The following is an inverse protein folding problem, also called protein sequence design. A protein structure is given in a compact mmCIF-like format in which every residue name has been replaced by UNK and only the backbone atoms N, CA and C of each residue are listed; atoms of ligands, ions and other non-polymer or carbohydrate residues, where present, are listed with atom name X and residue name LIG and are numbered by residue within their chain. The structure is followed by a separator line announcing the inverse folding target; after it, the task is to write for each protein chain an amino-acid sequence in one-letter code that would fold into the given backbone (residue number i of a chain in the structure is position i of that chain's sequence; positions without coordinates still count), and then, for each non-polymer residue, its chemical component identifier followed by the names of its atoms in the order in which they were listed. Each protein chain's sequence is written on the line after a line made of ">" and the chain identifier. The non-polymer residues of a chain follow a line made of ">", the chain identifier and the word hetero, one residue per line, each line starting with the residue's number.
data_IF_786649470311
#
_entry.id   IF_786649470311
#
_cell.length_a   1.000
_cell.length_b   1.000
_cell.length_c   1.000
_cell.angle_alpha   90.00
_cell.angle_beta   90.00
_cell.angle_gamma   90.00
#
_symmetry.space_group_name_H-M   'P 1'
#
loop_
_entity.id
_entity.type
_entity.pdbx_description
1 polymer ?
#
# COMPACT_ATOMS: atom_id res chain seq x y z
N UNK A 1 17.99 0.53 12.12
CA UNK A 1 16.23 1.05 12.61
C UNK A 1 15.51 1.79 11.39
N UNK A 2 14.44 1.34 11.02
CA UNK A 2 13.36 1.87 9.90
C UNK A 2 12.69 2.99 10.73
N UNK A 3 12.75 3.92 9.82
CA UNK A 3 11.78 5.21 10.66
C UNK A 3 10.52 5.19 9.55
N UNK A 4 9.91 4.59 8.85
CA UNK A 4 8.92 4.64 8.50
C UNK A 4 8.01 3.10 8.21
N UNK A 5 8.85 2.03 8.00
CA UNK A 5 8.63 0.82 8.26
C UNK A 5 9.78 -0.28 8.81
N UNK A 6 9.24 -1.78 9.10
CA UNK A 6 10.34 -2.51 9.58
C UNK A 6 9.53 -3.60 9.12
N UNK A 7 10.00 -5.09 9.67
CA UNK A 7 10.01 -6.39 9.86
C UNK A 7 8.13 -6.21 10.02
N UNK A 8 7.64 -5.37 11.35
CA UNK A 8 6.16 -5.74 11.98
C UNK A 8 5.05 -4.53 11.58
N UNK A 9 5.44 -3.69 10.71
CA UNK A 9 4.74 -3.21 9.85
C UNK A 9 3.57 -4.10 8.66
N UNK A 10 2.60 -3.89 9.38
CA UNK A 10 1.63 -4.39 9.04
C UNK A 10 0.55 -4.12 7.58
N UNK A 11 1.00 -4.13 6.62
CA UNK A 11 0.60 -3.89 4.82
C UNK A 11 -0.66 -4.45 4.23
N UNK A 12 -1.55 -3.50 4.09
CA UNK A 12 -2.54 -3.88 2.84
C UNK A 12 -1.99 -3.57 1.01
N UNK A 13 -2.67 -4.07 0.55
CA UNK A 13 -2.48 -3.42 -1.14
C UNK A 13 -4.09 -2.90 -1.54
N UNK A 14 -4.59 -1.73 -1.93
CA UNK A 14 -5.72 -1.10 -2.73
C UNK A 14 -5.28 -1.88 -4.31
N UNK A 15 -6.33 -2.57 -5.18
CA UNK A 15 -5.92 -3.16 -6.17
C UNK A 15 -5.10 -4.51 -6.26
N UNK A 16 -5.65 -5.05 -5.10
CA UNK A 16 -4.76 -6.57 -4.23
C UNK A 16 -4.80 -7.20 -5.56
N UNK A 17 -5.85 -7.90 -6.30
CA UNK A 17 -6.12 -8.78 -7.25
C UNK A 17 -5.92 -8.37 -8.98
N UNK A 18 -5.52 -7.25 -8.67
CA UNK A 18 -5.21 -6.52 -10.53
C UNK A 18 -3.69 -6.87 -10.70
N UNK A 19 -3.40 -7.20 -12.05
CA UNK A 19 -1.99 -7.86 -12.18
C UNK A 19 -1.06 -7.40 -11.87
N UNK A 20 -0.49 -6.06 -11.54
CA UNK A 20 0.52 -5.37 -10.77
C UNK A 20 0.05 -5.40 -9.30
N UNK A 21 -0.71 -5.31 -8.66
CA UNK A 21 -1.10 -5.66 -7.60
C UNK A 21 -0.75 -6.99 -7.18
N UNK A 22 -1.03 -7.94 -7.99
CA UNK A 22 -0.68 -9.46 -7.07
C UNK A 22 0.73 -9.40 -7.39
N UNK A 23 1.27 -9.46 -8.97
CA UNK A 23 2.89 -9.69 -9.15
C UNK A 23 3.76 -8.55 -7.72
N UNK A 24 3.13 -7.77 -7.67
CA UNK A 24 4.50 -7.09 -6.87
C UNK A 24 4.22 -7.28 -5.30
N UNK A 25 3.11 -7.28 -4.82
CA UNK A 25 2.65 -8.33 -3.23
C UNK A 25 3.37 -9.82 -2.85
N UNK A 26 3.08 -10.30 -4.49
CA UNK A 26 3.60 -11.58 -4.20
C UNK A 26 5.36 -11.22 -3.64
N UNK A 27 6.03 -10.73 -4.46
CA UNK A 27 7.65 -10.35 -4.23
C UNK A 27 7.62 -9.90 -2.70
N UNK A 28 6.64 -9.40 -2.42
CA UNK A 28 6.50 -8.26 -1.15
C UNK A 28 6.48 -9.17 0.05
N UNK A 29 5.55 -10.24 -0.06
CA UNK A 29 5.21 -11.60 0.53
C UNK A 29 6.94 -12.61 0.50
N UNK A 30 7.63 -12.46 -0.47
CA UNK A 30 8.35 -13.37 -0.89
C UNK A 30 9.93 -12.84 -0.20
N UNK A 31 10.07 -11.24 -0.35
CA UNK A 31 11.09 -10.42 0.57
C UNK A 31 10.49 -10.07 2.42
N UNK A 32 9.87 -10.91 2.79
CA UNK A 32 9.48 -10.71 4.24
C UNK A 32 8.71 -9.72 4.65
N UNK A 33 8.03 -8.90 3.56
CA UNK A 33 6.89 -7.98 4.31
C UNK A 33 5.67 -8.64 5.26
N UNK A 34 5.37 -7.91 5.86
CA UNK A 34 3.98 -8.20 6.56
C UNK A 34 2.37 -8.12 5.95
N UNK A 35 2.69 -8.99 4.98
CA UNK A 35 1.00 -8.44 3.74
C UNK A 35 -0.30 -9.32 5.02
N UNK A 36 -1.10 -8.48 5.01
CA UNK A 36 -1.88 -8.69 5.98
C UNK A 36 -3.44 -9.24 5.49
N UNK A 37 -3.36 -8.81 3.90
CA UNK A 37 -4.93 -8.36 3.12
C UNK A 37 -4.68 -7.54 1.70
N UNK A 38 -5.66 -7.46 1.25
CA UNK A 38 -5.78 -6.43 0.35
C UNK A 38 -7.48 -5.81 0.38
N UNK A 39 -7.74 -5.19 -0.60
CA UNK A 39 -8.77 -4.28 -1.15
C UNK A 39 -9.04 -3.90 -2.40
N UNK A 40 -10.08 -5.03 -2.59
CA UNK A 40 -10.96 -5.19 -4.27
C UNK A 40 -12.05 -4.51 -3.64
N UNK A 41 -12.31 -3.44 -4.33
CA UNK A 41 -14.18 -3.89 -4.44
C UNK A 41 -15.05 -4.58 -5.14
N UNK A 42 -16.00 -5.26 -4.03
CA UNK A 42 -16.66 -6.16 -4.76
C UNK A 42 -15.90 -7.67 -4.82
N UNK A 43 -15.08 -7.50 -4.37
CA UNK A 43 -14.26 -8.68 -4.22
C UNK A 43 -14.09 -9.30 -3.22
N UNK A 44 -14.54 -9.03 -1.63
CA UNK A 44 -14.37 -8.77 -0.59
C UNK A 44 -15.20 -10.42 0.05
N UNK A 45 -14.64 -10.77 0.49
CA UNK A 45 -14.59 -12.26 1.74
C UNK A 45 -13.81 -13.55 0.49
N UNK A 46 -13.09 -13.20 -0.57
CA UNK A 46 -12.53 -13.88 -1.51
C UNK A 46 -11.28 -13.91 -0.20
N UNK A 47 -10.43 -14.81 -1.11
CA UNK A 47 -9.02 -15.34 -0.43
C UNK A 47 -8.00 -14.82 -2.06
N UNK A 48 -7.09 -14.57 -1.97
CA UNK A 48 -5.91 -14.13 -2.90
C UNK A 48 -4.36 -14.51 -2.53
N UNK A 49 -3.53 -14.97 -3.22
CA UNK A 49 -2.16 -15.02 -2.15
C UNK A 49 -2.18 -15.69 -0.85
N UNK A 50 -3.40 -16.44 -0.87
CA UNK A 50 -3.96 -16.93 1.14
C UNK A 50 -3.90 -15.86 1.62
N UNK A 51 -4.56 -14.43 1.49
CA UNK A 51 -4.86 -13.47 2.67
C UNK A 51 -6.05 -12.88 2.22
N UNK A 52 -6.69 -12.79 3.33
CA UNK A 52 -8.17 -11.94 3.19
C UNK A 52 -8.17 -10.60 1.66
N UNK A 53 -9.51 -10.73 1.41
CA UNK A 53 -9.86 -9.30 0.19
C UNK A 53 -11.03 -9.01 1.32
N UNK A 54 -10.72 -7.87 0.91
CA UNK A 54 -11.91 -6.62 1.75
C UNK A 54 -12.43 -5.84 0.49
N UNK A 55 -13.93 -5.50 0.66
CA UNK A 55 -14.08 -4.46 -0.34
C UNK A 55 -13.84 -2.79 0.01
N UNK A 56 -13.21 -2.73 1.48
CA UNK A 56 -13.09 -1.26 1.80
C UNK A 56 -11.40 -1.20 2.27
N UNK A 57 -10.98 -0.10 2.54
CA UNK A 57 -9.97 -0.30 3.72
C UNK A 57 -10.21 0.14 4.61
N UNK A 58 -11.41 0.48 5.62
CA UNK A 58 -12.30 0.74 6.51
C UNK A 58 -12.33 -0.69 7.46
N UNK A 59 -12.55 -1.36 6.24
CA UNK A 59 -12.82 -3.36 6.78
C UNK A 59 -11.68 -4.06 7.23
N UNK A 60 -10.81 -3.42 5.63
CA UNK A 60 -9.63 -4.26 6.39
C UNK A 60 -8.53 -3.83 7.18
N UNK A 61 -8.46 -2.79 7.93
CA UNK A 61 -7.99 -1.95 8.79
C UNK A 61 -8.60 -2.61 10.09
N UNK A 62 -10.13 -2.73 10.61
CA UNK A 62 -10.29 -3.32 11.29
C UNK A 62 -10.53 -4.88 11.74
N UNK A 63 -10.11 -5.79 10.83
CA UNK A 63 -9.77 -6.91 10.69
C UNK A 63 -8.57 -7.16 10.87
N UNK A 64 -7.63 -6.52 10.10
CA UNK A 64 -6.24 -6.55 10.23
C UNK A 64 -5.39 -5.79 10.95
N UNK A 65 -5.98 -4.52 11.70
CA UNK A 65 -5.05 -3.35 12.30
C UNK A 65 -3.78 -2.93 11.34
N UNK A 66 -4.20 -2.97 9.99
CA UNK A 66 -3.22 -2.53 8.66
C UNK A 66 -2.84 -1.24 9.49
N UNK A 67 -1.61 -0.72 9.24
CA UNK A 67 -0.76 0.34 9.04
C UNK A 67 -0.36 0.99 8.18
N UNK A 68 -0.31 0.55 6.97
CA UNK A 68 0.37 1.23 5.76
C UNK A 68 -0.42 0.03 4.63
N UNK A 69 -0.54 1.14 3.72
CA UNK A 69 -0.98 0.67 2.19
C UNK A 69 -0.46 0.83 1.05
N UNK A 70 -0.65 0.05 -0.16
CA UNK A 70 0.65 0.45 -1.09
C UNK A 70 -0.76 0.39 -2.45
N UNK A 71 -0.54 1.28 -3.10
CA UNK A 71 -1.68 1.51 -3.99
C UNK A 71 -1.39 1.30 -5.52
N UNK A 72 -1.93 0.06 -6.38
CA UNK A 72 -2.02 0.13 -7.10
C UNK A 72 -2.91 0.15 -8.46
N UNK A 73 -3.98 0.75 -8.31
CA UNK A 73 -5.48 1.28 -8.87
C UNK A 73 -4.60 1.95 -10.02
N UNK A 74 -5.62 1.76 -10.99
CA UNK A 74 -5.38 3.18 -11.97
C UNK A 74 -5.70 4.63 -12.00
N UNK A 75 -4.65 4.92 -12.72
CA UNK A 75 -4.42 6.43 -12.41
C UNK A 75 -6.32 7.25 -11.49
N UNK A 76 -7.54 7.30 -12.94
CA UNK A 76 -8.67 8.17 -12.35
C UNK A 76 -9.08 7.35 -11.35
N UNK A 77 -8.18 6.58 -10.22
CA UNK A 77 -9.23 6.23 -9.17
C UNK A 77 -8.41 6.42 -7.97
N UNK A 78 -6.92 6.68 -8.02
CA UNK A 78 -6.11 6.89 -7.03
C UNK A 78 -6.30 8.22 -6.06
N UNK A 79 -7.10 8.82 -6.60
CA UNK A 79 -7.32 9.70 -5.11
C UNK A 79 -8.11 9.44 -4.36
N UNK A 80 -9.43 8.93 -5.27
CA UNK A 80 -10.27 8.34 -4.12
C UNK A 80 -9.63 7.47 -3.14
N UNK A 81 -9.03 6.10 -3.83
CA UNK A 81 -8.03 5.05 -2.85
C UNK A 81 -7.36 6.06 -1.77
N UNK A 82 -6.87 6.90 -2.15
CA UNK A 82 -6.00 7.45 -1.30
C UNK A 82 -6.68 8.15 0.25
N UNK A 83 -7.64 8.80 -0.37
CA UNK A 83 -8.70 9.71 0.67
C UNK A 83 -9.43 8.46 1.65
N UNK A 84 -10.01 7.24 0.69
CA UNK A 84 -10.05 6.21 2.06
C UNK A 84 -9.28 5.15 2.62
N UNK A 85 -7.97 5.56 2.25
CA UNK A 85 -7.03 4.85 3.25
C UNK A 85 -7.25 5.62 4.08
N UNK A 86 -6.56 7.03 4.05
CA UNK A 86 -6.31 7.85 4.86
C UNK A 86 -7.62 7.84 6.27
N UNK A 87 -8.81 8.25 5.13
CA UNK A 87 -10.32 8.17 6.71
C UNK A 87 -10.44 6.97 7.25
N UNK A 88 -9.65 5.69 6.66
CA UNK A 88 -9.66 4.60 7.53
C UNK A 88 -8.57 4.54 8.51
N UNK A 89 -7.65 5.54 8.81
CA UNK A 89 -6.86 5.31 9.80
C UNK A 89 -5.25 4.96 9.45
N UNK A 90 -5.32 4.70 8.31
CA UNK A 90 -3.98 4.12 7.56
C UNK A 90 -2.75 5.56 7.60
N UNK A 91 -1.88 5.51 8.25
CA UNK A 91 -1.09 6.42 9.28
C UNK A 91 0.23 6.28 7.87
N UNK A 92 1.00 5.57 6.79
CA UNK A 92 1.36 5.53 6.00
C UNK A 92 0.82 5.24 3.96
N UNK A 93 0.74 6.00 3.43
CA UNK A 93 0.41 5.69 2.34
C UNK A 93 1.38 5.81 1.18
N UNK A 94 1.82 4.70 0.09
CA UNK A 94 2.66 4.32 -0.44
C UNK A 94 1.89 4.57 -2.00
N UNK A 95 1.92 5.17 -2.89
CA UNK A 95 0.72 5.52 -4.27
C UNK A 95 1.72 5.22 -5.37
N UNK A 96 2.05 3.74 -6.35
CA UNK A 96 2.99 3.72 -7.28
C UNK A 96 2.49 4.41 -8.60
N UNK A 97 1.26 4.35 -8.61
CA UNK A 97 0.64 4.93 -9.72
C UNK A 97 0.63 6.22 -10.39
N UNK A 98 1.46 5.92 -11.77
CA UNK A 98 1.86 7.03 -12.69
C UNK A 98 0.22 7.38 -13.83
N UNK A 99 0.58 8.99 -14.17
CA UNK A 99 0.06 9.67 -14.90
C UNK A 99 -1.58 10.34 -13.90
N UNK A 100 -1.63 10.12 -12.69
CA UNK A 100 -2.33 10.87 -11.82
C UNK A 100 -2.18 12.70 -12.24
N UNK A 101 -3.90 12.93 -12.36
CA UNK A 101 -3.75 14.55 -12.71
C UNK A 101 -3.24 15.26 -11.58
N UNK A 102 -2.44 16.28 -11.65
CA UNK A 102 -2.03 16.66 -10.55
C UNK A 102 -2.89 17.79 -9.60
N UNK A 103 -4.05 18.27 -10.22
CA UNK A 103 -5.27 18.26 -9.18
C UNK A 103 -6.05 17.48 -7.94
N UNK A 104 -5.91 16.45 -8.60
CA UNK A 104 -6.13 14.89 -7.79
C UNK A 104 -4.73 14.55 -7.01
N UNK A 105 -3.87 14.99 -6.84
CA UNK A 105 -2.91 14.75 -5.93
C UNK A 105 -2.65 15.81 -5.26
N UNK A 106 -3.10 16.98 -5.71
CA UNK A 106 -2.88 18.39 -4.82
C UNK A 106 -4.07 18.20 -3.15
N UNK A 107 -5.41 17.70 -3.72
CA UNK A 107 -6.42 17.59 -2.97
C UNK A 107 -6.48 15.98 -2.20
N UNK A 108 -5.22 15.24 -2.60
CA UNK A 108 -5.01 13.92 -1.56
C UNK A 108 -4.09 14.28 -0.87
N UNK A 109 -3.30 15.15 -1.06
CA UNK A 109 -1.74 15.79 -0.05
C UNK A 109 -2.31 16.39 0.94
N UNK A 110 -3.16 17.35 0.69
CA UNK A 110 -4.06 18.30 1.57
C UNK A 110 -4.36 17.60 2.78
N UNK A 111 -5.86 16.39 2.08
CA UNK A 111 -6.29 15.57 3.24
C UNK A 111 -5.50 14.74 3.84
N UNK A 112 -4.25 14.06 3.59
CA UNK A 112 -3.52 13.41 4.01
C UNK A 112 -2.63 13.84 5.66
N UNK A 113 -2.61 15.38 4.66
CA UNK A 113 -1.71 16.61 5.96
C UNK A 113 -2.40 16.94 6.68
N UNK A 114 -3.81 17.16 6.81
CA UNK A 114 -5.26 17.26 7.43
C UNK A 114 -4.80 15.83 9.02
N UNK A 115 -4.54 14.99 7.46
CA UNK A 115 -5.10 13.85 9.25
C UNK A 115 -4.04 13.51 9.68
N UNK A 116 -2.46 13.71 9.37
CA UNK A 116 -1.63 13.16 9.81
C UNK A 116 -0.82 12.11 9.55
N UNK A 117 -1.14 11.87 8.03
CA UNK A 117 -1.19 10.77 6.93
C UNK A 117 0.02 11.12 6.39
N UNK A 118 1.12 10.02 6.14
CA UNK A 118 2.61 10.37 5.04
C UNK A 118 1.94 9.70 3.77
N UNK A 119 2.32 10.28 2.69
CA UNK A 119 1.43 10.05 1.59
C UNK A 119 3.21 10.24 0.99
N UNK A 120 3.59 8.88 0.06
CA UNK A 120 4.84 9.23 -0.91
C UNK A 120 4.03 8.48 -2.49
N UNK A 121 5.09 9.46 -3.08
CA UNK A 121 4.07 9.51 -4.29
C UNK A 121 3.56 10.06 -5.03
N UNK A 122 3.08 10.68 -5.80
CA UNK A 122 3.01 9.14 -7.17
C UNK A 122 4.49 9.45 -7.65
N UNK A 123 3.83 8.20 -8.22
CA UNK A 123 5.15 7.72 -9.43
C UNK A 123 6.53 7.54 -9.03
N UNK A 124 6.18 6.72 -7.88
CA UNK A 124 7.39 6.41 -6.96
C UNK A 124 7.81 4.43 -7.22
N UNK A 125 8.82 4.30 -6.78
CA UNK A 125 9.08 2.70 -6.66
C UNK A 125 9.00 2.27 -5.41
N UNK A 126 8.09 2.69 -4.68
CA UNK A 126 8.02 2.77 -3.14
C UNK A 126 8.96 2.89 -2.05
N UNK A 127 8.77 1.77 -1.36
CA UNK A 127 9.53 1.70 0.65
C UNK A 127 10.19 0.55 0.98
N UNK A 128 11.36 0.85 1.37
CA UNK A 128 11.94 -0.65 1.24
C UNK A 128 12.56 -0.52 2.91
N UNK A 129 13.01 -1.01 3.56
CA UNK A 129 13.72 -1.38 4.68
C UNK A 129 14.77 -2.67 4.68
N UNK A 130 15.53 -2.88 3.87
CA UNK A 130 16.65 -3.98 3.73
C UNK A 130 16.87 -4.55 4.78
N UNK A 131 15.92 -6.31 4.17
CA UNK A 131 16.04 -7.75 5.12
C UNK A 131 14.94 -7.47 5.77
N UNK A 132 14.25 -6.46 5.77
CA UNK A 132 12.24 -6.37 6.50
C UNK A 132 11.37 -6.28 6.14
N UNK A 133 11.41 -5.09 5.38
CA UNK A 133 10.50 -4.90 4.63
C UNK A 133 10.60 -4.38 3.51
N UNK A 134 9.65 -4.87 2.37
CA UNK A 134 9.43 -3.79 1.04
C UNK A 134 7.96 -3.44 0.76
N UNK A 135 7.63 -2.43 0.75
CA UNK A 135 6.32 -1.91 -0.19
C UNK A 135 6.62 -1.28 -1.26
N UNK A 136 6.11 -1.71 -3.00
CA UNK A 136 6.31 -1.11 -4.04
C UNK A 136 6.81 -2.30 -5.09
N UNK A 137 7.65 -1.66 -6.18
CA UNK A 137 8.64 -2.23 -7.32
C UNK A 137 9.48 -2.73 -7.21
N UNK A 138 10.31 -1.90 -5.83
CA UNK A 138 11.21 -1.98 -6.10
C UNK A 138 11.94 -3.58 -6.23
N UNK A 139 13.33 -4.27 -6.75
CA UNK A 139 13.79 -5.49 -6.86
C UNK A 139 14.09 -5.57 -5.53
N UNK A 140 13.95 -6.48 -4.80
CA UNK A 140 14.29 -7.18 -3.24
C UNK A 140 15.37 -8.06 -3.89
N UNK A 141 16.14 -8.19 -4.38
CA UNK A 141 16.84 -9.69 -4.76
C UNK A 141 18.36 -8.23 -4.60
N UNK A 142 18.13 -7.12 -4.70
CA UNK A 142 19.58 -6.36 -4.42
C UNK A 142 19.34 -5.19 -3.77
N UNK A 143 18.46 -5.43 -2.84
CA UNK A 143 18.40 -4.27 -1.72
C UNK A 143 18.62 -5.33 -0.69
N UNK A 144 20.07 -5.29 0.19
CA UNK A 144 20.13 -6.42 1.11
C UNK A 144 20.69 -5.15 2.25
N UNK A 145 20.68 -5.48 3.73
CA UNK A 145 21.25 -4.57 4.72
C UNK A 145 22.62 -4.32 4.60
N UNK A 146 23.04 -3.21 4.79
CA UNK A 146 24.26 -2.59 4.65
C UNK A 146 25.61 -3.28 5.82
N UNK A 147 26.92 -3.18 5.86
CA UNK A 147 27.35 -2.96 6.93
C UNK A 147 27.91 -2.12 7.57
#
# INVERSE_FOLDING_TARGET
>A
MSILIDKNTKVICQGFTGGQGTFHSEQAIAYGTQMVGGVTPGKGGQTHLGLPVFNTVKEAVEKTGAEASVIYVPAPFCKDSILEAANAGIKLIVCITEGIATLDMLDAKVKCDELGVRLIGPNCPGVITPGECKIGIMPGHIHQPGR
#
